data_IF_122154363643
#
_entry.id   IF_122154363643
#
_cell.length_a   1.000
_cell.length_b   1.000
_cell.length_c   1.000
_cell.angle_alpha   90.00
_cell.angle_beta   90.00
_cell.angle_gamma   90.00
#
_symmetry.space_group_name_H-M   'P 1'
#
loop_
_entity.id
_entity.type
_entity.pdbx_description
1 polymer ?
#
# COMPACT_ATOMS: atom_id res chain seq x y z
N UNK A 1 29.57 18.13 7.00
CA UNK A 1 30.42 18.97 8.21
C UNK A 1 31.16 18.72 8.84
N UNK A 2 32.87 19.14 8.97
CA UNK A 2 33.18 18.59 9.62
C UNK A 2 33.19 19.46 10.72
N UNK A 3 33.40 18.62 12.23
CA UNK A 3 33.60 19.48 13.45
C UNK A 3 34.51 18.23 13.90
N UNK A 4 35.88 18.67 13.74
CA UNK A 4 36.80 17.82 14.92
C UNK A 4 37.75 18.90 15.87
N UNK A 5 37.53 19.09 16.90
CA UNK A 5 38.73 19.57 17.76
C UNK A 5 38.46 19.34 18.85
N UNK A 6 38.99 18.41 19.80
CA UNK A 6 38.94 18.56 21.19
C UNK A 6 38.70 17.35 21.87
N UNK A 7 39.86 17.01 22.38
CA UNK A 7 40.63 15.47 23.20
C UNK A 7 39.37 15.29 24.68
N UNK A 8 38.53 14.49 24.32
CA UNK A 8 37.92 13.74 25.40
C UNK A 8 37.54 12.69 25.04
N UNK A 9 37.73 11.34 25.71
CA UNK A 9 37.55 9.88 25.29
C UNK A 9 36.62 9.96 25.83
N UNK A 10 34.90 9.77 25.59
CA UNK A 10 34.14 8.93 26.01
C UNK A 10 33.83 7.51 25.61
N UNK A 11 34.56 6.37 26.10
CA UNK A 11 34.10 4.85 25.86
C UNK A 11 32.58 4.71 26.11
N UNK A 12 31.84 4.14 25.18
CA UNK A 12 30.45 3.79 24.64
C UNK A 12 30.44 2.48 24.83
N UNK A 13 29.85 1.58 25.53
CA UNK A 13 29.73 0.11 25.89
C UNK A 13 28.18 0.04 24.96
N UNK A 14 28.61 -0.67 23.77
CA UNK A 14 27.04 -1.13 23.42
C UNK A 14 26.05 -1.88 24.03
N UNK A 15 24.72 -1.52 24.13
CA UNK A 15 23.86 -2.32 25.20
C UNK A 15 23.85 -3.42 24.47
N UNK A 16 23.33 -4.72 25.49
CA UNK A 16 22.95 -6.07 24.75
C UNK A 16 21.97 -7.09 24.92
N UNK A 17 20.70 -6.98 24.42
CA UNK A 17 19.37 -7.74 24.00
C UNK A 17 19.93 -9.54 24.32
N UNK A 18 20.13 -9.63 25.10
CA UNK A 18 20.37 -11.11 25.25
C UNK A 18 21.85 -11.62 24.60
N UNK A 19 22.49 -12.43 23.68
CA UNK A 19 23.38 -12.35 22.79
C UNK A 19 23.77 -11.09 21.39
N UNK A 20 22.37 -10.40 21.69
CA UNK A 20 22.75 -9.57 20.82
C UNK A 20 22.80 -8.41 20.95
N UNK A 21 24.13 -8.14 20.29
CA UNK A 21 24.79 -6.66 20.77
C UNK A 21 24.36 -5.17 19.78
N UNK A 22 23.75 -3.86 20.67
CA UNK A 22 23.66 -2.91 19.61
C UNK A 22 24.66 -2.20 18.57
N UNK A 23 26.26 -2.35 18.73
CA UNK A 23 27.00 -2.39 18.05
C UNK A 23 27.35 -3.19 16.86
N UNK A 24 26.71 -4.62 16.89
CA UNK A 24 26.46 -5.02 15.32
C UNK A 24 25.10 -5.55 14.81
N UNK A 25 24.38 -5.24 15.40
CA UNK A 25 22.87 -5.25 14.88
C UNK A 25 21.91 -4.00 15.71
N UNK A 26 21.02 -3.11 14.49
CA UNK A 26 19.99 -2.81 14.89
C UNK A 26 18.94 -3.05 15.03
N UNK A 27 19.09 -4.36 14.68
CA UNK A 27 17.21 -5.37 15.06
C UNK A 27 17.38 -5.93 16.56
N UNK A 28 18.25 -6.13 17.35
CA UNK A 28 18.31 -6.40 18.65
C UNK A 28 16.69 -6.06 19.36
N UNK A 29 16.39 -7.23 19.84
CA UNK A 29 15.50 -6.79 20.49
C UNK A 29 14.63 -7.45 21.71
N UNK A 30 14.07 -7.81 22.78
CA UNK A 30 13.64 -8.65 23.75
C UNK A 30 11.98 -8.38 24.17
N UNK A 31 11.54 -8.93 24.66
CA UNK A 31 10.23 -8.56 25.35
C UNK A 31 10.32 -7.52 25.75
N UNK A 32 9.52 -6.34 25.51
CA UNK A 32 8.93 -5.08 26.75
C UNK A 32 8.29 -5.73 27.97
N UNK A 33 9.33 -5.34 29.24
CA UNK A 33 8.87 -5.86 30.52
C UNK A 33 9.26 -4.88 31.52
N UNK A 34 8.20 -4.87 32.28
CA UNK A 34 7.77 -3.76 33.29
C UNK A 34 8.90 -4.51 34.53
N UNK A 35 9.97 -3.47 35.21
CA UNK A 35 10.88 -3.92 36.28
C UNK A 35 10.92 -3.87 37.18
N UNK A 36 10.88 -4.69 38.48
CA UNK A 36 11.03 -4.05 40.23
C UNK A 36 12.63 -3.14 40.32
N UNK A 37 12.81 -1.79 40.33
CA UNK A 37 13.61 -1.03 40.30
C UNK A 37 14.54 -1.58 41.57
N UNK A 38 14.10 -2.20 42.80
CA UNK A 38 15.08 -2.73 43.68
C UNK A 38 15.96 -3.93 43.18
N UNK A 39 15.76 -4.97 42.42
CA UNK A 39 16.27 -5.66 42.05
C UNK A 39 16.43 -6.47 40.55
N UNK A 40 15.83 -5.64 39.53
CA UNK A 40 15.37 -5.67 37.96
C UNK A 40 14.81 -6.55 37.44
N UNK A 41 14.03 -7.53 38.96
CA UNK A 41 13.12 -8.19 37.95
C UNK A 41 12.02 -8.20 37.54
N UNK A 42 11.62 -8.74 36.27
CA UNK A 42 10.54 -8.58 35.19
C UNK A 42 9.11 -8.91 36.21
N UNK A 43 8.34 -8.04 36.25
CA UNK A 43 7.53 -8.12 36.88
C UNK A 43 6.08 -8.39 35.93
N UNK A 44 6.16 -7.85 35.04
CA UNK A 44 5.09 -8.34 33.48
C UNK A 44 5.59 -7.78 32.45
N UNK A 45 5.35 -8.76 31.44
CA UNK A 45 6.03 -8.73 30.26
C UNK A 45 5.15 -8.02 29.04
N UNK A 46 4.47 -7.48 28.26
CA UNK A 46 3.80 -6.67 27.74
C UNK A 46 4.03 -7.45 26.49
N UNK A 47 2.45 -8.31 25.99
CA UNK A 47 2.46 -9.19 25.08
C UNK A 47 2.34 -8.52 23.56
N UNK A 48 3.18 -8.94 22.39
CA UNK A 48 3.38 -8.23 21.43
C UNK A 48 4.34 -6.90 21.48
N UNK A 49 4.69 -6.22 22.60
CA UNK A 49 5.12 -5.42 22.46
C UNK A 49 6.67 -5.92 22.92
N UNK A 50 7.98 -4.90 22.06
CA UNK A 50 9.61 -5.72 22.37
C UNK A 50 10.06 -4.03 22.21
N UNK A 51 11.13 -4.44 23.26
CA UNK A 51 12.01 -2.83 23.36
C UNK A 51 13.30 -3.64 22.66
N UNK A 52 14.51 -3.01 22.43
CA UNK A 52 15.02 -3.08 21.43
C UNK A 52 16.41 -2.12 21.11
N UNK A 53 17.29 -2.14 20.29
CA UNK A 53 18.72 -1.36 20.49
C UNK A 53 18.22 0.06 19.60
N UNK A 54 17.13 0.11 18.79
CA UNK A 54 16.29 1.03 18.42
C UNK A 54 15.02 0.30 18.53
N UNK A 55 14.15 1.77 18.75
CA UNK A 55 12.62 1.73 19.53
C UNK A 55 11.88 1.84 18.08
N UNK A 56 12.58 2.34 16.51
CA UNK A 56 11.87 1.67 15.32
C UNK A 56 12.15 0.26 14.82
N UNK A 57 13.16 -0.31 15.34
CA UNK A 57 13.32 -1.94 14.83
C UNK A 57 12.35 -2.62 16.05
N UNK A 58 12.47 -2.08 17.05
CA UNK A 58 11.13 -2.89 18.23
C UNK A 58 10.04 -2.80 18.05
N UNK A 59 9.76 -1.64 17.48
CA UNK A 59 8.26 -1.38 17.41
C UNK A 59 7.74 -1.89 15.58
N UNK A 60 8.73 -2.19 15.18
CA UNK A 60 8.60 -2.72 13.59
C UNK A 60 7.94 -4.07 13.85
N UNK A 61 8.49 -4.29 15.07
CA UNK A 61 8.66 -5.46 15.55
C UNK A 61 7.77 -6.38 16.16
N UNK A 62 7.27 -5.07 16.89
CA UNK A 62 5.50 -5.30 17.37
C UNK A 62 4.68 -5.04 16.94
N UNK A 63 3.56 -5.51 17.66
CA UNK A 63 2.39 -5.67 17.75
C UNK A 63 1.50 -5.15 18.70
N UNK A 64 0.18 -5.43 17.66
CA UNK A 64 -1.27 -4.50 18.78
C UNK A 64 -1.77 -5.39 20.01
N UNK A 65 -1.31 -6.50 19.74
CA UNK A 65 -1.62 -7.94 21.21
C UNK A 65 -2.19 -7.47 22.15
N UNK A 66 -0.88 -6.94 22.71
CA UNK A 66 -1.62 -6.50 23.96
C UNK A 66 -3.10 -5.28 24.10
N UNK A 67 -3.26 -4.33 23.00
CA UNK A 67 -3.68 -3.80 22.82
C UNK A 67 -5.42 -4.09 22.59
N UNK A 68 -5.69 -5.30 21.83
CA UNK A 68 -7.08 -5.72 21.57
C UNK A 68 -7.15 -6.85 23.13
N UNK A 69 -6.49 -6.69 24.24
CA UNK A 69 -6.88 -7.71 25.45
C UNK A 69 -6.95 -6.71 26.56
N UNK A 70 -8.33 -6.73 26.91
CA UNK A 70 -8.04 -6.03 28.31
C UNK A 70 -7.50 -6.20 29.39
N UNK A 71 -7.56 -7.85 29.97
CA UNK A 71 -6.40 -8.20 30.69
C UNK A 71 -5.65 -7.44 30.31
N UNK A 72 -4.69 -7.37 29.37
CA UNK A 72 -3.26 -7.03 29.09
C UNK A 72 -3.32 -5.67 29.47
N UNK A 73 -4.14 -4.60 29.06
CA UNK A 73 -4.78 -3.25 29.32
C UNK A 73 -4.39 -3.29 30.84
N UNK A 74 -5.58 -3.76 31.44
CA UNK A 74 -5.42 -3.61 33.03
C UNK A 74 -4.19 -3.58 33.82
N UNK A 75 -3.51 -4.59 32.88
CA UNK A 75 -2.14 -5.35 33.71
C UNK A 75 -1.66 -3.74 33.64
N UNK A 76 -0.88 -3.52 32.30
CA UNK A 76 -0.51 -2.66 32.02
C UNK A 76 -0.22 -1.26 32.44
N UNK A 77 -1.76 -0.98 33.19
CA UNK A 77 -2.26 -0.01 33.78
C UNK A 77 -1.92 0.22 34.90
N UNK A 78 -1.92 -0.83 35.52
CA UNK A 78 -1.65 -1.37 36.71
C UNK A 78 0.01 -0.86 37.58
N UNK A 79 0.47 -0.88 36.55
CA UNK A 79 2.01 -0.55 37.02
C UNK A 79 2.07 1.45 36.80
N UNK A 80 0.99 2.11 36.26
CA UNK A 80 1.23 3.21 36.01
C UNK A 80 0.48 3.79 37.25
N UNK A 81 1.04 4.48 38.35
CA UNK A 81 0.42 5.08 39.54
C UNK A 81 -0.16 6.18 39.21
N UNK A 82 -1.97 6.60 38.86
CA UNK A 82 -2.95 7.28 38.48
C UNK A 82 -4.18 7.35 39.34
N UNK A 83 -4.24 8.24 39.84
CA UNK A 83 -5.80 8.19 40.49
C UNK A 83 -6.45 9.61 39.20
N UNK A 84 -7.11 9.38 38.95
CA UNK A 84 -8.28 8.50 39.53
C UNK A 84 -7.71 7.09 37.99
N UNK A 85 -8.65 5.36 38.48
CA UNK A 85 -8.08 4.30 37.92
C UNK A 85 -8.80 5.09 36.28
N UNK A 86 -7.79 4.37 35.18
CA UNK A 86 -8.14 5.02 34.00
C UNK A 86 -8.86 4.15 33.62
N UNK A 87 -10.32 3.67 32.93
CA UNK A 87 -10.89 3.14 32.52
C UNK A 87 -10.31 2.53 30.88
N UNK A 88 -9.39 2.21 30.53
CA UNK A 88 -8.91 2.00 29.39
C UNK A 88 -8.95 0.81 29.09
N UNK A 89 -10.39 0.93 27.83
CA UNK A 89 -10.58 -0.27 26.95
C UNK A 89 -9.50 -0.69 26.00
N UNK A 90 -9.37 -1.77 25.73
CA UNK A 90 -8.94 -2.75 24.87
C UNK A 90 -9.67 -2.50 23.47
N UNK A 91 -9.10 -2.46 22.36
CA UNK A 91 -9.39 -2.09 20.91
C UNK A 91 -10.45 -3.65 20.74
N UNK A 92 -11.42 -3.32 20.22
CA UNK A 92 -12.28 -3.82 19.81
C UNK A 92 -11.92 -5.30 18.50
N UNK A 93 -12.02 -6.32 19.03
CA UNK A 93 -11.63 -7.74 17.69
C UNK A 93 -12.46 -7.69 16.80
N UNK A 94 -13.83 -7.08 17.31
CA UNK A 94 -14.96 -7.63 16.16
C UNK A 94 -14.79 -6.38 15.33
N UNK A 95 -14.11 -5.35 15.39
CA UNK A 95 -14.17 -4.53 14.26
C UNK A 95 -13.29 -4.68 12.75
N UNK A 96 -13.62 -4.90 11.46
CA UNK A 96 -13.42 -4.46 10.82
C UNK A 96 -11.84 -4.09 10.35
N UNK A 97 -10.90 -4.99 10.41
CA UNK A 97 -9.70 -4.10 9.60
C UNK A 97 -8.70 -5.15 8.79
N UNK A 98 -8.22 -4.31 7.37
CA UNK A 98 -7.10 -5.56 7.17
C UNK A 98 -6.22 -5.97 7.86
N UNK A 99 -5.83 -5.43 9.13
CA UNK A 99 -5.04 -5.60 10.21
C UNK A 99 -5.48 -6.23 10.96
N UNK A 100 -4.55 -7.82 11.36
CA UNK A 100 -4.69 -8.52 12.63
C UNK A 100 -4.50 -7.51 13.71
N UNK A 101 -4.98 -7.93 14.93
CA UNK A 101 -4.40 -7.32 16.20
C UNK A 101 -2.58 -7.62 16.85
N UNK A 102 -2.50 -8.54 16.02
CA UNK A 102 -0.65 -9.31 15.93
C UNK A 102 -0.48 -8.43 15.21
N UNK A 103 -1.07 -8.01 14.01
CA UNK A 103 -0.16 -7.33 12.85
C UNK A 103 0.76 -6.23 13.32
N UNK A 104 2.10 -6.49 12.88
CA UNK A 104 3.12 -5.40 13.54
C UNK A 104 2.86 -3.69 13.11
N UNK A 105 3.00 -2.68 13.22
CA UNK A 105 3.15 -1.25 13.07
C UNK A 105 3.81 -1.10 11.80
N UNK A 106 4.76 -1.75 11.27
CA UNK A 106 5.38 -1.93 10.17
C UNK A 106 4.79 -2.27 9.06
N UNK A 107 3.55 -3.24 9.17
CA UNK A 107 2.75 -3.63 8.30
C UNK A 107 1.61 -2.62 7.88
N UNK A 108 0.87 -1.83 9.33
CA UNK A 108 0.21 -0.67 8.92
C UNK A 108 0.95 0.18 7.87
N UNK A 109 1.72 0.89 8.42
CA UNK A 109 2.65 2.20 7.76
C UNK A 109 2.92 1.59 6.30
N UNK A 110 3.42 0.21 5.98
CA UNK A 110 3.54 -0.07 4.94
C UNK A 110 2.15 -0.14 3.87
N UNK A 111 1.39 0.13 4.27
CA UNK A 111 -0.14 0.09 3.60
C UNK A 111 -0.34 1.70 3.39
N UNK A 112 0.51 2.69 3.59
CA UNK A 112 0.16 4.09 3.56
C UNK A 112 -0.92 4.86 4.31
N UNK A 113 -1.35 4.12 5.28
CA UNK A 113 -2.32 4.88 5.99
C UNK A 113 -3.88 4.44 5.36
N UNK A 114 -3.70 3.42 4.16
CA UNK A 114 -4.92 3.65 3.26
C UNK A 114 -5.75 2.12 3.86
N UNK A 115 -6.90 2.46 3.96
CA UNK A 115 -7.90 1.13 4.45
C UNK A 115 -8.29 0.17 3.60
N UNK A 116 -8.71 1.27 2.14
CA UNK A 116 -8.77 0.13 1.26
C UNK A 116 -8.98 1.14 -0.03
N UNK A 117 -8.66 -0.12 -1.30
CA UNK A 117 -8.20 0.48 -2.55
C UNK A 117 -9.72 -0.11 -3.33
N UNK A 118 -10.80 0.28 -4.13
CA UNK A 118 -11.94 -0.02 -4.33
C UNK A 118 -11.75 0.03 -6.00
N UNK A 119 -11.29 -0.40 -6.58
CA UNK A 119 -10.91 -0.68 -8.03
C UNK A 119 -12.41 -1.39 -8.73
N UNK A 120 -12.22 -0.64 -10.03
CA UNK A 120 -13.48 -1.16 -11.21
C UNK A 120 -12.70 -1.74 -12.31
N UNK A 121 -13.17 -2.93 -12.91
CA UNK A 121 -12.40 -3.09 -13.94
C UNK A 121 -13.84 -3.26 -15.10
N UNK A 122 -13.87 -2.91 -15.96
CA UNK A 122 -14.78 -2.23 -17.11
C UNK A 122 -14.89 -3.20 -18.25
N UNK A 123 -15.01 -4.23 -18.23
CA UNK A 123 -14.24 -4.67 -19.66
C UNK A 123 -15.09 -4.29 -21.30
N UNK A 124 -16.26 -4.27 -21.10
CA UNK A 124 -17.25 -3.09 -22.07
C UNK A 124 -16.66 -2.56 -22.42
N UNK A 125 -16.05 -1.27 -21.66
CA UNK A 125 -15.33 -0.26 -22.07
C UNK A 125 -13.74 -0.54 -22.64
N UNK A 126 -12.95 -0.90 -22.62
CA UNK A 126 -12.08 -1.74 -23.41
C UNK A 126 -12.45 -2.69 -24.81
N UNK A 127 -13.68 -3.72 -24.66
CA UNK A 127 -13.98 -3.72 -25.87
C UNK A 127 -14.53 -2.47 -26.80
N UNK A 128 -15.44 -1.30 -26.19
CA UNK A 128 -15.76 -0.80 -27.03
C UNK A 128 -14.73 0.47 -27.71
N UNK A 129 -13.50 0.19 -26.91
CA UNK A 129 -12.58 0.85 -26.74
C UNK A 129 -11.65 0.68 -27.86
N UNK A 130 -11.31 -0.86 -28.02
CA UNK A 130 -10.66 -1.40 -29.01
C UNK A 130 -10.83 -1.62 -30.01
N UNK A 131 -12.11 -1.64 -30.35
CA UNK A 131 -13.16 -1.43 -31.76
C UNK A 131 -12.61 -2.46 -32.52
N UNK A 132 -12.80 -3.64 -33.18
CA UNK A 132 -12.31 -4.75 -33.29
C UNK A 132 -12.63 -4.78 -34.60
N UNK A 133 -12.48 -3.68 -36.14
CA UNK A 133 -12.60 -4.13 -37.38
C UNK A 133 -13.41 -5.69 -38.32
N UNK A 134 -12.64 -6.66 -37.69
CA UNK A 134 -13.51 -7.75 -38.28
C UNK A 134 -12.65 -8.68 -37.07
N UNK A 135 -13.26 -10.01 -37.48
CA UNK A 135 -13.19 -11.32 -36.45
C UNK A 135 -12.95 -12.08 -37.24
N UNK A 136 -11.72 -13.28 -37.60
CA UNK A 136 -11.72 -14.47 -38.21
C UNK A 136 -11.28 -15.75 -36.87
N UNK A 137 -12.38 -16.22 -37.53
CA UNK A 137 -11.90 -18.00 -36.99
C UNK A 137 -11.96 -19.16 -38.14
N UNK A 138 -11.81 -20.18 -37.77
CA UNK A 138 -11.16 -21.34 -38.77
C UNK A 138 -11.35 -22.23 -38.22
N UNK A 139 -12.49 -23.46 -38.53
CA UNK A 139 -12.49 -24.46 -38.07
C UNK A 139 -12.72 -25.90 -39.50
N UNK A 140 -12.53 -27.15 -39.16
CA UNK A 140 -12.15 -28.06 -39.56
C UNK A 140 -13.66 -29.07 -40.64
N UNK A 141 -13.71 -29.01 -41.76
CA UNK A 141 -15.08 -29.71 -42.29
C UNK A 141 -14.27 -30.21 -43.11
N UNK A 142 -15.42 -31.20 -43.66
CA UNK A 142 -15.02 -32.12 -45.15
C UNK A 142 -15.55 -31.44 -46.26
N UNK A 143 -14.79 -31.69 -47.57
CA UNK A 143 -14.78 -31.44 -48.46
C UNK A 143 -16.62 -31.38 -49.08
N UNK A 144 -16.80 -30.14 -49.73
CA UNK A 144 -18.11 -30.41 -50.18
C UNK A 144 -18.79 -31.17 -51.12
N UNK A 145 -19.59 -31.59 -51.43
CA UNK A 145 -19.90 -32.36 -52.80
C UNK A 145 -19.76 -31.88 -53.85
N UNK A 146 -19.85 -30.30 -54.24
CA UNK A 146 -19.46 -29.88 -55.74
C UNK A 146 -18.02 -29.63 -55.51
N UNK A 147 -17.13 -29.82 -54.62
CA UNK A 147 -15.64 -29.55 -54.64
C UNK A 147 -15.34 -30.89 -55.35
N UNK A 148 -15.96 -32.09 -54.74
CA UNK A 148 -15.15 -33.24 -54.77
C UNK A 148 -15.76 -33.37 -56.55
N UNK A 149 -16.81 -33.32 -56.89
CA UNK A 149 -17.81 -33.35 -58.39
C UNK A 149 -16.45 -31.96 -59.63
N UNK A 150 -16.41 -31.37 -58.80
CA UNK A 150 -15.44 -30.21 -59.58
C UNK A 150 -14.46 -30.59 -60.05
N UNK A 151 -13.73 -30.67 -58.79
CA UNK A 151 -12.44 -32.04 -58.95
C UNK A 151 -12.23 -33.10 -59.67
N UNK A 152 -13.40 -33.80 -59.39
CA UNK A 152 -13.21 -35.00 -60.76
C UNK A 152 -13.84 -34.77 -62.07
N UNK A 153 -14.54 -33.81 -62.60
CA UNK A 153 -14.50 -33.47 -63.45
C UNK A 153 -13.32 -32.95 -64.39
N UNK A 154 -12.53 -31.44 -63.65
CA UNK A 154 -11.41 -31.55 -63.87
C UNK A 154 -10.45 -32.34 -64.49
N UNK A 155 -10.19 -33.44 -63.16
CA UNK A 155 -9.37 -34.78 -63.43
C UNK A 155 -9.43 -35.22 -64.68
N UNK A 156 -11.17 -35.65 -65.16
CA UNK A 156 -11.11 -36.30 -66.27
C UNK A 156 -11.20 -35.43 -67.81
N UNK A 157 -11.60 -34.37 -67.18
CA UNK A 157 -11.65 -33.24 -68.58
C UNK A 157 -9.46 -33.27 -68.82
N UNK A 158 -9.03 -32.68 -68.08
CA UNK A 158 -7.54 -32.26 -67.80
C UNK A 158 -6.90 -34.19 -68.70
N UNK A 159 -7.33 -35.11 -67.52
CA UNK A 159 -6.91 -36.83 -68.12
C UNK A 159 -7.12 -36.92 -70.10
N UNK A 160 -8.29 -36.57 -70.32
CA UNK A 160 -8.97 -36.36 -71.61
C UNK A 160 -7.78 -35.99 -72.54
N UNK A 161 -8.12 -34.74 -72.29
CA UNK A 161 -6.85 -33.56 -72.86
C UNK A 161 -5.17 -33.64 -73.30
N UNK A 162 -4.43 -34.51 -71.79
CA UNK A 162 -3.38 -34.87 -71.70
C UNK A 162 -3.41 -36.26 -72.20
N UNK A 163 -4.21 -37.28 -72.31
CA UNK A 163 -4.48 -38.54 -72.93
C UNK A 163 -4.12 -38.25 -75.24
N UNK A 164 -4.96 -37.43 -75.28
CA UNK A 164 -5.45 -36.88 -76.53
C UNK A 164 -3.99 -36.30 -76.93
N UNK A 165 -2.89 -35.62 -76.32
CA UNK A 165 -1.50 -35.06 -76.65
C UNK A 165 -0.43 -36.04 -76.53
N UNK A 166 -0.15 -36.82 -75.32
CA UNK A 166 0.72 -38.36 -75.64
C UNK A 166 -0.07 -39.52 -76.16
N UNK A 167 -1.40 -39.79 -76.51
CA UNK A 167 -1.81 -40.61 -76.89
C UNK A 167 -1.36 -41.09 -78.87
N UNK A 168 -1.21 -39.34 -79.47
CA UNK A 168 -0.66 -39.54 -80.67
C UNK A 168 0.54 -40.05 -81.06
N UNK A 169 1.93 -40.25 -80.06
CA UNK A 169 3.14 -40.17 -80.11
C UNK A 169 3.49 -41.51 -79.40
N UNK A 170 2.60 -41.84 -78.55
CA UNK A 170 2.72 -43.27 -77.69
C UNK A 170 2.15 -44.21 -78.74
N UNK A 171 1.16 -44.12 -78.87
CA UNK A 171 0.29 -45.19 -79.93
C UNK A 171 1.16 -45.63 -80.87
N UNK A 172 2.55 -44.64 -81.43
CA UNK A 172 3.44 -44.72 -82.83
C UNK A 172 4.33 -45.55 -82.23
N UNK A 173 4.68 -45.40 -80.31
CA UNK A 173 5.76 -46.72 -80.03
C UNK A 173 5.20 -47.84 -79.65
N UNK A 174 4.03 -48.21 -79.13
CA UNK A 174 3.66 -49.25 -78.65
C UNK A 174 2.31 -49.89 -78.84
N UNK A 175 2.63 -50.89 -80.00
CA UNK A 175 1.47 -51.62 -79.84
C UNK A 175 1.59 -52.62 -79.40
N UNK A 176 1.09 -53.13 -78.44
CA UNK A 176 0.32 -54.58 -77.57
C UNK A 176 -0.43 -53.94 -76.19
N UNK A 177 -1.41 -54.84 -76.24
CA UNK A 177 -2.15 -54.54 -75.24
C UNK A 177 -2.20 -54.63 -74.25
N UNK A 178 -3.43 -53.55 -73.29
CA UNK A 178 -4.09 -54.82 -72.37
C UNK A 178 -5.20 -53.30 -71.36
N UNK A 179 -6.41 -53.83 -71.79
CA UNK A 179 -7.57 -52.39 -71.18
C UNK A 179 -7.07 -53.26 -69.68
N UNK A 180 -6.76 -52.36 -68.68
CA UNK A 180 -7.20 -52.91 -67.36
C UNK A 180 -7.58 -51.42 -66.38
N UNK A 181 -8.68 -51.79 -65.90
CA UNK A 181 -9.28 -51.00 -65.73
C UNK A 181 -9.23 -50.94 -63.62
N UNK A 182 -8.61 -49.67 -63.87
CA UNK A 182 -7.99 -49.09 -62.41
C UNK A 182 -9.29 -48.90 -61.63
N UNK A 183 -8.59 -49.45 -60.14
CA UNK A 183 -9.36 -48.98 -58.83
C UNK A 183 -9.44 -47.77 -58.40
N UNK A 184 -8.20 -47.06 -59.12
CA UNK A 184 -7.54 -45.71 -58.93
C UNK A 184 -8.15 -44.67 -58.15
N UNK A 185 -9.02 -44.25 -58.84
CA UNK A 185 -10.35 -43.37 -59.43
C UNK A 185 -10.90 -43.51 -57.54
N UNK A 186 -11.66 -44.74 -57.39
CA UNK A 186 -12.63 -45.09 -56.08
C UNK A 186 -11.25 -45.01 -54.91
N UNK A 187 -10.48 -45.05 -55.07
CA UNK A 187 -9.37 -44.95 -53.71
C UNK A 187 -8.98 -43.59 -53.64
N UNK A 188 -8.72 -42.80 -54.69
CA UNK A 188 -8.64 -41.04 -54.80
C UNK A 188 -9.75 -40.19 -54.08
N UNK A 189 -11.26 -41.51 -54.55
CA UNK A 189 -12.32 -40.57 -54.00
C UNK A 189 -12.57 -40.52 -52.84
N UNK A 190 -12.44 -42.20 -51.96
CA UNK A 190 -12.23 -42.53 -50.74
C UNK A 190 -11.53 -41.22 -49.81
N UNK A 191 -10.15 -41.16 -50.24
CA UNK A 191 -9.13 -40.25 -49.64
C UNK A 191 -9.44 -38.64 -50.02
N UNK A 192 -9.95 -38.17 -50.71
CA UNK A 192 -10.43 -37.01 -50.96
C UNK A 192 -11.61 -36.66 -50.08
N UNK A 193 -12.44 -37.44 -49.97
CA UNK A 193 -13.60 -37.34 -49.11
C UNK A 193 -13.13 -37.56 -47.58
N UNK A 194 -12.03 -38.11 -47.06
CA UNK A 194 -11.70 -38.22 -45.85
C UNK A 194 -10.81 -36.97 -45.09
N UNK A 195 -10.00 -36.48 -46.21
CA UNK A 195 -9.37 -34.69 -45.84
C UNK A 195 -9.91 -34.04 -45.46
N UNK A 196 -9.70 -33.63 -44.44
CA UNK A 196 -10.01 -32.62 -43.45
C UNK A 196 -9.66 -30.85 -44.24
N UNK A 197 -10.46 -29.75 -44.67
CA UNK A 197 -10.51 -29.10 -45.02
C UNK A 197 -10.45 -27.97 -43.93
N UNK A 198 -9.19 -27.17 -43.67
CA UNK A 198 -9.65 -25.68 -42.55
C UNK A 198 -10.60 -24.42 -43.58
N UNK A 199 -11.86 -23.99 -43.38
CA UNK A 199 -12.57 -22.52 -43.51
C UNK A 199 -11.90 -21.79 -42.66
N UNK A 200 -12.17 -20.54 -43.19
CA UNK A 200 -11.83 -19.05 -42.46
C UNK A 200 -13.18 -18.31 -42.72
N UNK A 201 -13.65 -18.15 -41.83
CA UNK A 201 -14.76 -17.08 -41.82
C UNK A 201 -14.67 -16.07 -41.34
N UNK A 202 -14.76 -14.69 -41.85
CA UNK A 202 -14.89 -13.28 -41.46
C UNK A 202 -15.92 -12.93 -40.99
N UNK A 203 -16.05 -11.99 -39.94
CA UNK A 203 -16.79 -11.41 -39.47
C UNK A 203 -16.72 -9.99 -39.02
N UNK A 204 -17.64 -9.07 -39.83
CA UNK A 204 -17.24 -7.73 -40.03
C UNK A 204 -18.00 -7.38 -38.73
N UNK A 205 -17.07 -5.92 -38.13
CA UNK A 205 -17.54 -5.37 -36.46
C UNK A 205 -18.27 -6.06 -35.79
N UNK A 206 -17.88 -6.96 -35.38
CA UNK A 206 -18.63 -7.54 -34.19
C UNK A 206 -18.88 -6.74 -32.96
N UNK A 207 -20.21 -7.22 -32.74
CA UNK A 207 -20.90 -6.39 -31.51
C UNK A 207 -20.28 -7.43 -30.25
N UNK A 208 -19.88 -6.80 -28.64
CA UNK A 208 -19.29 -7.84 -27.96
C UNK A 208 -20.24 -9.22 -28.10
N UNK A 209 -21.76 -9.28 -27.58
CA UNK A 209 -22.42 -10.81 -27.49
C UNK A 209 -21.48 -11.38 -28.34
N UNK A 210 -21.79 -11.03 -30.01
CA UNK A 210 -21.17 -11.71 -30.93
C UNK A 210 -19.99 -12.45 -30.58
N UNK A 211 -18.89 -11.45 -30.75
CA UNK A 211 -17.83 -11.80 -29.99
C UNK A 211 -17.59 -13.08 -28.63
N UNK A 212 -18.11 -12.72 -27.54
CA UNK A 212 -18.52 -13.38 -26.33
C UNK A 212 -19.03 -14.76 -27.06
N UNK A 213 -20.28 -15.23 -27.98
CA UNK A 213 -20.50 -16.33 -28.58
C UNK A 213 -19.58 -17.00 -29.44
N UNK A 214 -18.72 -16.25 -30.40
CA UNK A 214 -17.47 -16.93 -30.72
C UNK A 214 -16.55 -17.22 -30.20
N UNK A 215 -16.07 -16.25 -29.16
CA UNK A 215 -14.85 -17.08 -28.53
C UNK A 215 -15.41 -18.49 -27.38
N UNK A 216 -16.31 -18.72 -27.32
CA UNK A 216 -16.78 -19.60 -26.28
C UNK A 216 -16.92 -20.75 -27.49
N UNK A 217 -16.90 -20.83 -28.79
CA UNK A 217 -16.57 -22.13 -29.69
C UNK A 217 -15.35 -22.01 -30.19
N UNK A 218 -14.83 -20.93 -30.69
CA UNK A 218 -13.57 -21.10 -31.53
C UNK A 218 -12.26 -20.06 -30.65
N UNK A 219 -12.20 -20.26 -28.78
CA UNK A 219 -11.39 -19.65 -28.65
C UNK A 219 -9.76 -19.74 -29.02
N UNK A 220 -9.46 -20.78 -29.30
CA UNK A 220 -8.25 -20.85 -29.95
C UNK A 220 -7.91 -20.19 -31.05
N UNK A 221 -8.59 -20.12 -31.63
CA UNK A 221 -8.48 -20.31 -33.24
C UNK A 221 -9.15 -18.50 -34.08
N UNK A 222 -10.05 -18.12 -33.06
CA UNK A 222 -10.32 -16.65 -33.31
C UNK A 222 -9.52 -15.60 -33.06
N UNK A 223 -9.42 -14.82 -34.32
CA UNK A 223 -8.86 -13.84 -33.97
C UNK A 223 -9.22 -12.44 -34.33
N UNK A 224 -9.53 -11.52 -33.81
CA UNK A 224 -9.55 -9.86 -33.54
C UNK A 224 -8.89 -8.97 -33.19
N UNK A 225 -8.48 -8.12 -34.55
CA UNK A 225 -7.70 -7.34 -34.67
C UNK A 225 -8.60 -5.86 -33.91
N UNK A 226 -8.09 -5.16 -33.06
CA UNK A 226 -8.32 -4.33 -32.24
C UNK A 226 -7.75 -2.68 -33.40
N UNK A 227 -8.93 -2.02 -33.88
CA UNK A 227 -8.32 -1.05 -34.42
C UNK A 227 -7.67 0.54 -33.53
N UNK A 228 -7.68 0.36 -32.25
CA UNK A 228 -7.14 0.82 -31.35
C UNK A 228 -6.43 0.35 -30.44
N UNK A 229 -5.03 -0.44 -30.39
CA UNK A 229 -3.72 -0.93 -30.00
C UNK A 229 -3.26 -0.92 -29.39
N UNK A 230 -3.54 0.82 -28.36
CA UNK A 230 -2.95 1.47 -27.11
C UNK A 230 -4.06 2.37 -26.91
N UNK A 231 -4.59 1.74 -25.27
CA UNK A 231 -5.69 2.15 -24.57
C UNK A 231 -5.49 2.49 -23.44
N UNK A 232 -5.73 3.92 -22.65
CA UNK A 232 -5.55 4.41 -21.39
C UNK A 232 -5.95 3.79 -20.51
N UNK A 233 -5.13 3.57 -19.41
CA UNK A 233 -6.00 2.79 -18.19
C UNK A 233 -7.34 3.35 -17.58
N UNK A 234 -7.56 4.47 -17.75
CA UNK A 234 -8.52 5.66 -16.84
C UNK A 234 -9.85 4.95 -17.90
N UNK A 235 -9.63 4.70 -19.29
CA UNK A 235 -11.08 4.25 -20.02
C UNK A 235 -11.92 2.83 -19.21
N UNK A 236 -10.99 2.03 -19.07
CA UNK A 236 -11.45 0.65 -18.67
C UNK A 236 -11.52 0.54 -17.05
N UNK A 237 -10.36 0.95 -16.01
CA UNK A 237 -9.94 0.86 -14.69
C UNK A 237 -10.55 2.30 -14.16
N UNK A 238 -11.27 1.91 -12.90
CA UNK A 238 -11.45 2.90 -11.80
C UNK A 238 -10.73 2.69 -10.81
N UNK A 239 -10.15 3.53 -9.96
CA UNK A 239 -9.68 3.43 -8.81
C UNK A 239 -10.31 4.33 -7.41
N UNK A 240 -11.23 3.85 -6.74
CA UNK A 240 -11.22 5.17 -5.42
C UNK A 240 -10.67 4.32 -4.49
N UNK A 241 -10.04 5.58 -2.98
CA UNK A 241 -9.59 5.42 -2.16
C UNK A 241 -10.10 5.88 -0.89
N UNK A 242 -9.91 5.26 0.38
CA UNK A 242 -10.49 6.02 1.49
C UNK A 242 -9.36 5.99 2.82
N UNK A 243 -8.81 6.94 3.08
CA UNK A 243 -7.82 6.97 3.74
C UNK A 243 -8.24 7.04 5.38
N UNK A 244 -7.24 7.07 6.30
CA UNK A 244 -7.88 6.72 7.44
C UNK A 244 -8.27 7.65 8.18
N UNK A 245 -9.47 7.54 8.97
CA UNK A 245 -10.06 8.60 9.96
C UNK A 245 -9.08 10.06 10.09
N UNK A 246 -7.76 9.76 10.74
CA UNK A 246 -7.41 10.94 10.80
C UNK A 246 -6.97 11.90 10.05
N UNK A 247 -6.94 11.59 9.12
CA UNK A 247 -6.31 12.35 7.61
C UNK A 247 -8.00 13.14 7.28
N UNK A 248 -9.09 12.84 7.76
CA UNK A 248 -10.20 13.55 7.21
C UNK A 248 -10.93 14.35 8.39
N UNK A 249 -10.65 14.40 9.59
CA UNK A 249 -10.65 15.10 10.79
C UNK A 249 -10.71 16.27 11.32
N UNK A 250 -11.22 16.19 12.23
CA UNK A 250 -11.00 18.43 12.91
C UNK A 250 -9.20 18.10 13.21
N UNK A 251 -8.75 16.76 13.98
CA UNK A 251 -7.55 17.06 14.47
C UNK A 251 -6.18 17.74 13.73
N UNK A 252 -6.54 17.18 12.53
CA UNK A 252 -5.48 18.20 11.62
C UNK A 252 -6.03 19.51 10.69
N UNK A 253 -6.99 19.72 11.01
CA UNK A 253 -7.66 21.02 10.81
C UNK A 253 -6.88 22.52 11.17
N UNK A 254 -6.67 23.27 10.66
CA UNK A 254 -6.02 24.86 10.82
C UNK A 254 -6.60 24.92 11.96
N UNK A 255 -7.75 25.54 12.06
CA UNK A 255 -8.93 25.36 13.29
C UNK A 255 -8.41 25.20 14.35
N UNK A 256 -8.21 23.56 14.57
CA UNK A 256 -7.47 23.16 15.67
C UNK A 256 -6.14 23.01 15.82
N UNK A 257 -5.30 23.57 15.11
CA UNK A 257 -3.75 24.02 15.40
C UNK A 257 -4.29 25.57 15.72
N UNK A 258 -5.09 26.11 15.34
CA UNK A 258 -4.76 27.75 16.10
C UNK A 258 -5.57 27.47 17.15
N UNK A 259 -6.57 26.33 17.37
CA UNK A 259 -7.01 26.90 19.04
C UNK A 259 -5.95 25.81 19.90
N UNK A 260 -4.97 25.29 19.55
CA UNK A 260 -3.95 24.95 20.78
C UNK A 260 -2.60 25.73 20.71
N UNK A 261 -2.27 26.56 19.64
CA UNK A 261 -1.75 27.94 19.40
C UNK A 261 -1.91 28.41 20.19
N UNK A 262 -3.34 28.93 20.79
CA UNK A 262 -3.75 30.46 21.60
C UNK A 262 -3.53 30.08 23.18
N UNK A 263 -2.70 28.80 23.63
CA UNK A 263 -2.43 28.68 24.69
C UNK A 263 -1.52 29.86 25.23
N UNK A 264 -2.00 30.17 26.34
CA UNK A 264 -1.71 31.30 27.24
C UNK A 264 -0.90 32.88 26.94
N UNK A 265 -1.11 33.32 27.54
CA UNK A 265 -0.15 34.70 27.79
C UNK A 265 1.06 34.88 28.60
N UNK A 266 1.86 35.46 28.26
CA UNK A 266 2.78 36.42 29.42
C UNK A 266 3.86 35.51 30.58
N UNK A 267 3.13 34.54 30.90
CA UNK A 267 3.74 33.63 32.14
C UNK A 267 4.60 32.21 31.53
N UNK A 268 5.89 32.22 31.68
CA UNK A 268 6.01 31.04 31.21
C UNK A 268 5.68 29.22 31.65
N UNK A 269 6.18 28.69 30.24
CA UNK A 269 5.76 26.86 29.69
C UNK A 269 6.93 26.46 30.18
N UNK A 270 6.92 25.28 31.35
CA UNK A 270 7.62 24.56 31.18
C UNK A 270 8.11 24.17 29.14
N UNK A 271 9.47 24.25 29.00
CA UNK A 271 10.28 23.78 28.10
C UNK A 271 10.01 22.04 28.00
N UNK A 272 9.10 21.66 26.69
CA UNK A 272 8.35 20.32 26.17
C UNK A 272 6.94 20.13 26.82
N UNK A 273 6.42 21.42 27.58
CA UNK A 273 4.97 21.11 27.30
C UNK A 273 4.04 20.92 26.67
N UNK A 274 2.78 20.49 26.70
CA UNK A 274 2.18 19.69 25.79
C UNK A 274 1.30 21.02 24.72
N UNK A 275 1.13 22.00 25.73
CA UNK A 275 0.45 23.40 24.92
C UNK A 275 1.18 23.86 24.36
N UNK A 276 2.95 23.69 24.21
CA UNK A 276 4.04 24.03 23.76
C UNK A 276 4.00 23.29 22.53
N UNK A 277 4.03 22.11 22.65
CA UNK A 277 4.36 21.27 21.17
C UNK A 277 3.45 20.78 20.52
N UNK A 278 2.08 20.37 20.93
CA UNK A 278 1.08 20.25 20.51
C UNK A 278 0.68 20.83 18.87
N UNK A 279 0.82 22.25 18.86
CA UNK A 279 0.73 23.03 17.80
C UNK A 279 1.09 22.60 16.56
N UNK A 280 2.34 22.06 17.05
CA UNK A 280 3.68 21.80 16.08
C UNK A 280 3.37 20.08 15.44
N UNK A 281 2.86 19.43 16.53
CA UNK A 281 2.45 17.62 16.29
C UNK A 281 2.01 17.38 15.84
N UNK A 282 0.48 18.56 15.55
CA UNK A 282 -0.64 17.92 14.46
C UNK A 282 -0.80 18.66 13.58
N UNK A 283 0.20 19.78 13.08
CA UNK A 283 0.88 20.39 12.08
C UNK A 283 1.71 19.27 10.90
N UNK A 284 2.48 18.54 11.84
CA UNK A 284 3.18 17.50 11.13
C UNK A 284 2.45 16.25 11.00
N UNK A 285 1.33 16.08 11.47
CA UNK A 285 0.51 15.50 11.44
C UNK A 285 -0.68 15.61 10.29
N UNK A 286 -1.01 16.76 10.32
CA UNK A 286 -1.39 17.27 8.92
C UNK A 286 -0.93 17.14 7.71
N UNK A 287 0.54 17.44 7.69
CA UNK A 287 1.41 17.29 6.79
C UNK A 287 2.28 16.62 6.30
N UNK A 288 2.05 15.06 7.02
CA UNK A 288 1.72 13.50 6.48
C UNK A 288 0.74 13.04 5.81
N UNK A 289 -0.69 13.94 6.51
CA UNK A 289 -1.80 13.16 5.35
C UNK A 289 -2.01 13.55 4.33
N UNK A 290 -1.65 14.85 4.35
CA UNK A 290 -1.48 15.35 2.75
C UNK A 290 -0.29 15.26 1.84
N UNK A 291 0.97 15.28 2.27
CA UNK A 291 2.14 13.73 1.57
C UNK A 291 1.29 12.72 1.17
N UNK A 292 1.18 11.77 2.05
CA UNK A 292 0.16 10.98 1.48
C UNK A 292 -1.02 10.97 0.42
N UNK A 293 -1.88 11.57 0.67
CA UNK A 293 -2.59 12.10 -0.41
C UNK A 293 -2.25 12.30 -1.66
N UNK A 294 -1.15 13.58 -1.38
CA UNK A 294 -0.47 13.98 -2.81
C UNK A 294 -0.08 12.44 -3.87
N UNK A 295 0.86 11.99 -2.75
CA UNK A 295 1.45 10.70 -3.28
C UNK A 295 0.65 9.82 -4.05
N UNK A 296 -0.59 9.78 -3.49
CA UNK A 296 -1.31 8.68 -4.32
C UNK A 296 -1.89 8.86 -4.86
N UNK A 297 -2.18 10.84 -5.18
CA UNK A 297 -3.20 11.17 -6.05
C UNK A 297 -2.22 11.38 -7.25
N UNK A 298 -0.62 11.58 -6.97
CA UNK A 298 0.14 11.79 -8.31
C UNK A 298 0.63 10.49 -8.93
N UNK A 299 0.53 9.64 -8.00
CA UNK A 299 0.65 8.17 -8.67
C UNK A 299 -0.53 7.72 -9.29
N UNK A 300 -1.95 8.05 -9.27
CA UNK A 300 -2.83 7.80 -9.81
C UNK A 300 -3.42 8.28 -11.27
N UNK A 301 -2.36 9.32 -11.22
CA UNK A 301 -3.11 10.49 -12.17
C UNK A 301 -1.75 10.06 -12.94
N UNK A 302 -0.71 9.59 -12.93
CA UNK A 302 0.04 8.76 -13.60
C UNK A 302 -0.20 7.23 -14.50
N UNK A 303 -1.08 5.96 -13.12
CA UNK A 303 -1.32 5.06 -13.65
C UNK A 303 -2.50 5.34 -14.73
N UNK A 304 -3.62 6.24 -14.16
CA UNK A 304 -5.09 6.62 -15.26
C UNK A 304 -3.94 7.00 -16.80
N UNK A 305 -3.11 7.65 -16.61
CA UNK A 305 -2.27 8.40 -18.31
C UNK A 305 -1.78 6.93 -18.91
N UNK A 306 -1.26 5.89 -18.08
CA UNK A 306 -0.84 4.89 -18.81
C UNK A 306 -0.99 4.03 -19.80
N UNK A 307 -0.98 3.12 -20.38
CA UNK A 307 -1.30 2.41 -21.92
C UNK A 307 -1.05 1.21 -21.51
N UNK A 308 -2.41 0.52 -22.29
CA UNK A 308 -2.34 -1.10 -21.96
C UNK A 308 -2.72 -1.65 -23.27
N UNK A 309 -1.43 -1.88 -24.15
CA UNK A 309 -1.35 -2.08 -25.11
C UNK A 309 -1.88 -4.06 -25.77
N UNK A 310 -2.41 -3.82 -26.84
CA UNK A 310 -2.78 -5.34 -27.41
C UNK A 310 -2.95 -5.40 -28.90
N UNK A 311 -2.80 -5.86 -29.56
CA UNK A 311 -2.86 -5.66 -30.97
C UNK A 311 -4.49 -6.66 -31.77
N UNK A 312 -4.73 -7.29 -30.99
CA UNK A 312 -6.51 -8.34 -30.83
C UNK A 312 -6.90 -7.95 -29.40
N UNK A 313 -8.32 -8.34 -29.79
CA UNK A 313 -8.92 -8.41 -28.62
C UNK A 313 -8.96 -9.54 -27.70
N UNK A 314 -8.28 -9.27 -26.64
CA UNK A 314 -7.86 -9.73 -25.19
C UNK A 314 -9.10 -9.98 -24.64
N UNK A 315 -9.16 -11.61 -24.49
CA UNK A 315 -10.46 -12.26 -24.03
C UNK A 315 -10.39 -11.86 -22.01
N UNK A 316 -12.16 -11.80 -22.02
CA UNK A 316 -12.56 -11.43 -20.42
C UNK A 316 -11.14 -11.58 -19.50
N UNK A 317 -11.19 -13.11 -19.07
CA UNK A 317 -10.39 -13.09 -18.19
C UNK A 317 -9.22 -13.02 -18.40
N UNK A 318 -8.30 -13.23 -19.14
CA UNK A 318 -7.02 -12.67 -19.51
C UNK A 318 -6.73 -11.23 -19.25
N UNK A 319 -7.74 -9.79 -19.79
CA UNK A 319 -7.78 -8.64 -19.45
C UNK A 319 -7.97 -9.09 -17.92
N UNK A 320 -9.07 -9.09 -17.51
CA UNK A 320 -9.41 -8.95 -15.85
C UNK A 320 -8.05 -9.26 -15.33
N UNK A 321 -7.07 -10.76 -15.84
CA UNK A 321 -6.22 -10.84 -15.03
C UNK A 321 -5.03 -10.02 -14.86
N UNK A 322 -4.85 -9.34 -16.45
CA UNK A 322 -3.95 -8.51 -16.30
C UNK A 322 -3.97 -6.84 -15.96
N UNK A 323 -5.42 -6.34 -15.73
CA UNK A 323 -5.85 -5.26 -15.42
C UNK A 323 -5.76 -5.33 -13.63
N UNK A 324 -5.94 -6.54 -12.55
CA UNK A 324 -5.54 -6.95 -11.71
C UNK A 324 -4.36 -6.49 -11.21
N UNK A 325 -3.00 -7.28 -12.32
CA UNK A 325 -2.10 -6.92 -11.97
C UNK A 325 -1.40 -5.45 -12.33
N UNK A 326 -1.72 -5.37 -12.69
CA UNK A 326 -1.16 -3.19 -13.22
C UNK A 326 -2.03 -2.77 -11.50
N UNK A 327 -2.97 -3.15 -11.14
CA UNK A 327 -3.78 -2.24 -10.09
C UNK A 327 -3.11 -2.23 -8.55
N UNK A 328 -1.98 -3.98 -9.08
CA UNK A 328 -1.48 -4.62 -7.63
C UNK A 328 -0.17 -3.64 -7.38
N UNK A 329 0.58 -3.34 -8.93
CA UNK A 329 1.82 -2.35 -9.21
C UNK A 329 1.84 -1.28 -8.98
N UNK A 330 0.27 -0.86 -8.99
CA UNK A 330 -0.05 0.71 -8.56
C UNK A 330 0.44 0.79 -6.85
N UNK A 331 -0.43 0.03 -6.62
CA UNK A 331 -0.61 0.24 -4.79
C UNK A 331 1.15 0.03 -4.40
N UNK A 332 1.56 -1.27 -4.93
CA UNK A 332 2.77 -1.17 -4.61
C UNK A 332 3.82 -0.36 -4.63
N UNK A 333 3.80 0.14 -5.88
CA UNK A 333 4.63 1.77 -6.01
C UNK A 333 4.67 2.73 -5.69
N UNK A 334 2.94 3.22 -5.38
CA UNK A 334 2.58 4.53 -4.82
C UNK A 334 3.01 4.10 -2.83
N UNK A 335 2.69 3.16 -2.53
CA UNK A 335 3.35 2.82 -1.12
C UNK A 335 5.04 2.83 -1.02
N UNK A 336 5.64 2.41 -1.88
CA UNK A 336 8.06 2.54 -1.63
C UNK A 336 7.52 3.43 -1.95
N UNK A 337 7.05 4.52 -2.77
CA UNK A 337 7.71 5.89 -2.91
C UNK A 337 7.51 6.81 -2.09
N UNK A 338 6.36 6.59 -0.98
CA UNK A 338 6.03 7.74 0.34
C UNK A 338 7.02 6.92 1.31
N UNK A 339 7.41 6.06 1.62
CA UNK A 339 8.15 5.06 2.62
C UNK A 339 10.08 5.25 2.19
N UNK A 340 9.91 5.26 1.11
CA UNK A 340 11.51 5.71 0.64
C UNK A 340 11.80 7.14 0.92
N UNK A 341 10.93 7.98 0.52
CA UNK A 341 10.72 9.03 0.90
C UNK A 341 11.10 9.82 2.81
N UNK A 342 10.09 9.19 2.93
CA UNK A 342 9.67 9.24 4.83
C UNK A 342 11.41 8.63 5.43
N UNK A 343 11.62 7.74 4.53
CA UNK A 343 13.29 6.87 5.30
C UNK A 343 14.15 7.93 5.23
N UNK A 344 14.39 8.43 4.21
CA UNK A 344 15.76 9.48 3.53
C UNK A 344 15.64 10.56 4.43
N UNK A 345 14.07 11.43 4.59
CA UNK A 345 14.17 12.71 5.43
C UNK A 345 14.33 12.53 7.12
N UNK A 346 14.26 10.84 7.76
CA UNK A 346 14.71 10.72 8.99
C UNK A 346 16.18 10.21 9.02
N UNK A 347 16.68 9.64 8.30
CA UNK A 347 18.10 9.23 8.00
C UNK A 347 18.80 10.48 7.94
N UNK A 348 18.76 11.61 7.08
CA UNK A 348 19.04 12.62 6.34
C UNK A 348 19.10 13.32 7.85
N UNK A 349 17.83 13.44 8.72
CA UNK A 349 17.58 14.70 9.40
C UNK A 349 18.83 14.37 11.06
N UNK A 350 19.17 12.62 10.97
CA UNK A 350 19.69 12.33 12.01
C UNK A 350 21.09 12.65 11.62
N UNK A 351 21.82 12.02 10.09
CA UNK A 351 23.20 12.29 9.85
C UNK A 351 23.70 13.46 10.08
N UNK A 352 22.91 14.46 10.26
CA UNK A 352 23.43 16.20 9.74
C UNK A 352 22.98 16.66 11.11
N UNK A 353 22.30 15.90 12.54
CA UNK A 353 22.21 16.21 13.62
C UNK A 353 21.36 17.67 13.51
N UNK A 354 20.19 17.57 12.78
CA UNK A 354 19.74 19.25 12.58
C UNK A 354 19.00 19.09 14.24
N UNK A 355 19.42 20.48 14.50
CA UNK A 355 18.32 20.99 15.64
C UNK A 355 17.33 21.32 15.31
N UNK A 356 16.51 20.92 16.59
CA UNK A 356 14.98 20.89 16.00
C UNK A 356 14.29 22.66 16.49
N UNK A 357 13.37 23.07 15.84
CA UNK A 357 13.12 24.83 16.51
C UNK A 357 12.47 24.48 18.04
N UNK A 358 11.76 23.48 18.20
CA UNK A 358 11.05 23.33 19.35
C UNK A 358 12.02 23.04 20.75
N UNK A 359 12.76 23.37 19.95
CA UNK A 359 14.34 22.86 21.18
C UNK A 359 14.33 21.34 22.09
N UNK A 360 13.28 20.48 20.96
CA UNK A 360 13.06 19.06 22.09
C UNK A 360 14.28 18.17 21.48
N UNK A 361 15.23 18.54 20.82
CA UNK A 361 16.72 17.62 20.82
C UNK A 361 18.19 18.34 21.53
N UNK A 362 17.72 19.94 21.36
CA UNK A 362 18.99 20.27 21.89
C UNK A 362 18.69 21.84 22.37
N UNK A 363 19.10 22.06 23.61
CA UNK A 363 18.58 23.50 24.14
C UNK A 363 20.19 23.79 24.07
N UNK A 364 19.76 25.52 24.27
CA UNK A 364 21.13 26.11 23.94
C UNK A 364 21.69 26.99 25.27
N UNK A 365 22.69 26.93 25.98
CA UNK A 365 22.98 27.52 27.20
C UNK A 365 24.30 28.63 26.93
N UNK A 366 24.03 30.12 27.42
CA UNK A 366 25.23 30.62 27.40
C UNK A 366 25.93 30.82 28.68
N UNK A 367 27.40 29.84 28.57
CA UNK A 367 28.05 30.07 29.77
C UNK A 367 28.77 31.56 30.20
N UNK A 368 29.23 31.59 31.00
CA UNK A 368 29.47 33.22 31.64
C UNK A 368 30.55 33.82 30.74
N UNK A 369 31.50 32.78 30.88
CA UNK A 369 32.90 32.65 30.32
C UNK A 369 33.40 32.95 28.64
N UNK A 370 32.17 32.25 27.74
CA UNK A 370 32.47 31.94 26.79
C UNK A 370 31.11 32.74 26.47
N UNK A 371 31.23 33.76 25.57
CA UNK A 371 29.89 34.53 24.77
C UNK A 371 29.24 33.94 24.01
N UNK A 372 29.08 32.54 23.45
CA UNK A 372 28.58 31.13 22.63
C UNK A 372 27.49 30.55 23.28
N UNK A 373 26.77 30.12 22.36
CA UNK A 373 25.52 29.17 23.14
C UNK A 373 25.97 27.84 22.82
N UNK A 374 26.27 27.06 24.12
CA UNK A 374 26.52 25.35 23.71
C UNK A 374 25.33 24.90 23.75
N UNK A 375 25.24 24.53 22.44
CA UNK A 375 24.03 23.44 22.73
C UNK A 375 24.38 22.10 23.47
N UNK A 376 23.64 21.71 24.49
CA UNK A 376 23.28 20.75 25.14
C UNK A 376 22.13 19.81 24.56
N UNK A 377 22.49 17.77 24.53
CA UNK A 377 21.14 17.33 24.31
C UNK A 377 20.21 17.19 25.24
N UNK A 378 19.13 17.64 24.84
CA UNK A 378 17.92 17.00 25.67
C UNK A 378 17.89 15.44 25.89
N UNK A 379 17.71 15.00 27.34
CA UNK A 379 17.72 13.88 27.73
C UNK A 379 15.84 13.07 28.09
N UNK A 380 15.40 12.28 27.45
CA UNK A 380 13.81 11.63 27.94
C UNK A 380 14.28 10.54 28.44
N UNK A 381 14.26 10.45 30.10
CA UNK A 381 14.41 9.24 31.22
C UNK A 381 16.25 9.09 30.67
N UNK A 382 16.40 7.83 30.55
CA UNK A 382 17.65 7.23 30.09
C UNK A 382 17.94 7.82 28.96
N UNK A 383 17.19 8.21 27.99
CA UNK A 383 17.83 8.69 26.90
C UNK A 383 18.23 10.05 26.18
N UNK A 384 19.49 9.78 25.35
CA UNK A 384 19.41 11.43 25.48
C UNK A 384 19.76 11.80 23.84
N UNK A 385 19.22 13.23 23.01
CA UNK A 385 19.00 12.92 21.76
C UNK A 385 20.42 13.59 20.90
N UNK A 386 21.59 13.10 21.58
CA UNK A 386 23.30 13.14 20.98
C UNK A 386 23.48 11.87 20.66
N UNK A 387 22.69 10.82 21.02
CA UNK A 387 23.08 8.95 21.17
C UNK A 387 21.66 8.79 19.76
N UNK A 388 20.49 8.84 20.46
CA UNK A 388 19.80 8.73 19.63
C UNK A 388 18.27 9.55 19.04
N UNK A 389 18.06 9.80 17.89
CA UNK A 389 16.94 10.75 17.35
C UNK A 389 15.42 10.42 18.03
N UNK A 390 15.39 9.25 18.60
CA UNK A 390 13.94 7.97 18.91
C UNK A 390 13.68 8.47 20.16
N UNK A 391 14.91 9.30 20.96
CA UNK A 391 14.30 9.01 22.72
C UNK A 391 12.55 10.37 22.79
N UNK A 392 12.02 9.59 23.90
CA UNK A 392 10.55 10.08 23.62
C UNK A 392 10.69 9.86 25.15
N UNK A 393 9.56 10.69 26.02
CA UNK A 393 8.98 10.38 26.77
C UNK A 393 7.35 10.43 26.60
N UNK A 394 6.76 10.13 27.79
CA UNK A 394 4.95 10.85 27.48
C UNK A 394 4.83 12.15 26.92
N UNK A 395 3.74 12.84 27.28
CA UNK A 395 3.53 13.89 26.51
C UNK A 395 2.48 14.05 27.85
N UNK A 396 2.76 15.71 28.35
CA UNK A 396 2.37 16.04 29.61
C UNK A 396 2.08 17.58 29.37
N UNK A 397 1.37 17.97 30.48
CA UNK A 397 0.90 19.65 30.39
C UNK A 397 1.22 19.61 32.40
N UNK A 398 2.23 20.40 32.23
CA UNK A 398 3.04 20.86 33.69
C UNK A 398 2.69 21.84 34.11
N UNK A 399 3.02 22.03 35.35
CA UNK A 399 2.44 22.96 36.38
C UNK A 399 3.81 24.26 35.85
N UNK A 400 3.63 25.43 36.30
CA UNK A 400 4.82 26.70 36.15
C UNK A 400 4.90 27.48 37.67
N UNK A 401 6.28 27.73 38.61
CA UNK A 401 7.28 27.65 37.85
C UNK A 401 7.69 25.92 38.09
N UNK A 402 7.20 25.35 38.98
CA UNK A 402 7.22 23.86 39.41
C UNK A 402 6.97 22.60 38.48
N UNK A 403 8.09 22.39 38.22
CA UNK A 403 7.64 21.08 36.65
C UNK A 403 6.78 19.77 37.39
N UNK A 404 5.75 19.74 37.96
CA UNK A 404 4.73 18.85 38.48
C UNK A 404 3.84 18.51 37.06
N UNK A 405 3.62 17.13 37.10
CA UNK A 405 2.54 16.76 35.76
C UNK A 405 1.13 17.19 36.23
N UNK A 406 0.49 18.17 35.53
CA UNK A 406 -0.87 18.04 36.05
C UNK A 406 -2.06 17.36 34.94
N UNK A 407 -1.28 16.73 34.01
CA UNK A 407 -2.27 15.98 32.99
C UNK A 407 -1.31 15.19 31.89
N UNK A 408 -1.18 14.02 32.08
CA UNK A 408 -0.46 13.31 31.52
C UNK A 408 -1.45 12.72 29.83
N UNK A 409 -1.04 13.07 28.60
CA UNK A 409 -1.94 13.31 27.20
C UNK A 409 -1.64 12.03 26.74
N UNK A 410 -2.81 10.98 27.54
CA UNK A 410 -2.53 9.48 26.80
C UNK A 410 -2.45 9.12 25.36
N UNK A 411 -1.34 8.05 25.31
CA UNK A 411 -1.27 7.82 23.85
C UNK A 411 -0.23 9.08 23.01
N UNK A 412 -0.22 10.02 23.41
CA UNK A 412 0.54 11.45 22.89
C UNK A 412 2.22 11.37 23.62
N UNK A 413 2.94 10.93 22.49
CA UNK A 413 4.52 11.41 23.08
C UNK A 413 5.03 12.69 22.69
N UNK A 414 6.16 13.10 23.41
CA UNK A 414 7.02 14.26 23.14
C UNK A 414 8.66 13.37 23.05
N UNK A 415 9.30 13.94 21.74
CA UNK A 415 10.88 13.18 21.89
C UNK A 415 11.90 14.49 21.14
N UNK A 416 13.08 13.91 20.82
CA UNK A 416 13.97 14.95 20.15
C UNK A 416 13.32 15.76 18.77
N UNK A 417 12.83 14.24 17.90
CA UNK A 417 12.20 14.91 17.04
C UNK A 417 10.70 14.59 16.51
N UNK A 418 9.72 15.63 16.29
CA UNK A 418 8.91 15.50 16.34
C UNK A 418 7.89 14.64 14.94
N UNK A 419 8.70 13.83 14.06
CA UNK A 419 8.37 12.52 13.34
C UNK A 419 8.37 11.27 14.32
N UNK A 420 10.04 11.70 14.65
CA UNK A 420 10.06 10.14 15.29
C UNK A 420 9.19 9.92 16.83
N UNK A 421 8.49 10.76 17.86
CA UNK A 421 7.94 11.02 18.75
C UNK A 421 6.47 10.81 18.30
N UNK A 422 6.17 11.08 16.97
CA UNK A 422 4.55 11.05 16.38
C UNK A 422 4.53 9.70 16.06
N UNK A 423 5.74 8.98 15.06
CA UNK A 423 5.60 7.58 15.17
C UNK A 423 5.42 6.28 16.03
N UNK A 424 5.55 7.17 16.92
CA UNK A 424 5.82 6.21 18.78
C UNK A 424 4.08 6.56 19.73
N UNK A 425 3.69 7.51 18.70
CA UNK A 425 2.11 7.61 19.35
C UNK A 425 0.94 7.02 19.21
N UNK A 426 0.06 7.35 19.64
CA UNK A 426 -1.25 6.40 19.05
C UNK A 426 -2.73 7.70 19.29
N UNK A 427 -3.43 7.57 18.81
CA UNK A 427 -4.59 8.60 19.24
C UNK A 427 -5.34 8.51 20.04
N UNK A 428 -5.26 7.25 21.06
CA UNK A 428 -6.09 6.76 22.44
C UNK A 428 -7.19 7.96 23.15
N UNK A 429 -6.55 9.23 23.34
CA UNK A 429 -7.20 10.31 23.78
C UNK A 429 -7.94 11.07 23.11
N UNK A 430 -7.78 10.78 21.66
CA UNK A 430 -8.89 11.90 20.80
C UNK A 430 -9.82 10.96 19.89
N UNK A 431 -9.81 9.57 20.54
CA UNK A 431 -11.39 8.60 20.59
C UNK A 431 -11.80 9.25 22.13
N UNK A 432 -11.72 9.38 23.15
CA UNK A 432 -11.98 9.09 24.18
C UNK A 432 -12.99 10.87 24.64
N UNK A 433 -14.03 11.27 24.66
CA UNK A 433 -14.70 12.37 25.40
C UNK A 433 -13.69 12.87 26.56
N UNK A 434 -14.05 11.87 27.82
CA UNK A 434 -13.30 12.72 29.03
C UNK A 434 -12.10 13.35 28.88
N UNK A 435 -11.29 12.19 27.80
CA UNK A 435 -9.63 13.14 27.51
C UNK A 435 -9.75 14.40 27.18
N UNK A 436 -10.39 14.32 26.06
CA UNK A 436 -10.61 15.82 25.19
C UNK A 436 -11.08 16.74 26.38
N UNK A 437 -12.54 16.10 26.94
CA UNK A 437 -12.71 17.51 28.58
C UNK A 437 -11.42 17.62 29.04
N UNK A 438 -10.55 16.73 29.48
CA UNK A 438 -9.33 17.27 30.02
C UNK A 438 -9.16 18.15 29.44
N UNK A 439 -8.15 17.84 28.15
CA UNK A 439 -7.50 18.76 27.75
C UNK A 439 -7.65 19.98 27.55
N UNK A 440 -9.34 19.94 27.08
CA UNK A 440 -9.48 21.29 26.46
C UNK A 440 -10.15 22.08 28.07
N UNK A 441 -9.90 21.34 29.14
CA UNK A 441 -9.96 22.25 30.86
C UNK A 441 -8.32 23.17 30.75
N UNK A 442 -7.85 22.21 30.44
CA UNK A 442 -6.10 22.96 30.69
C UNK A 442 -5.97 24.35 29.47
N UNK A 443 -6.55 24.30 28.69
CA UNK A 443 -6.49 25.48 27.12
C UNK A 443 -7.35 26.64 27.69
N UNK A 444 -7.00 27.65 27.92
CA UNK A 444 -7.27 29.43 27.84
C UNK A 444 -7.90 29.59 26.25
N UNK A 445 -9.17 29.12 26.27
CA UNK A 445 -9.46 29.35 25.17
C UNK A 445 -11.52 29.91 25.50
N UNK A 446 -11.72 31.34 25.18
CA UNK A 446 -12.52 31.98 25.17
C UNK A 446 -13.50 31.38 24.26
N UNK A 447 -13.42 30.46 22.99
CA UNK A 447 -13.89 30.04 22.44
C UNK A 447 -14.17 28.53 22.67
N UNK A 448 -15.47 28.08 23.05
CA UNK A 448 -15.44 27.19 22.81
C UNK A 448 -15.79 26.20 21.60
N UNK A 449 -14.54 25.45 20.87
CA UNK A 449 -14.39 24.77 19.95
C UNK A 449 -15.46 23.78 20.26
N UNK A 450 -16.28 23.12 19.58
CA UNK A 450 -17.05 22.26 19.53
C UNK A 450 -16.01 20.69 18.44
N UNK A 451 -15.34 20.46 19.82
CA UNK A 451 -14.63 18.88 19.30
C UNK A 451 -15.55 17.64 19.54
N UNK A 452 -15.93 17.59 17.87
CA UNK A 452 -16.39 16.04 18.31
C UNK A 452 -15.31 15.30 18.16
N UNK A 453 -15.07 13.96 19.24
CA UNK A 453 -13.96 12.99 19.00
C UNK A 453 -14.33 12.29 17.68
N UNK A 454 -13.23 11.37 17.36
CA UNK A 454 -13.52 10.52 16.20
C UNK A 454 -14.27 9.63 16.48
N UNK A 455 -15.55 9.76 15.62
CA UNK A 455 -16.68 8.52 14.99
C UNK A 455 -16.38 7.66 14.79
N UNK A 456 -17.31 6.65 15.51
CA UNK A 456 -16.87 4.91 15.61
C UNK A 456 -17.86 4.59 14.23
N UNK A 457 -19.01 5.23 13.90
CA UNK A 457 -19.90 5.14 12.87
C UNK A 457 -19.47 4.94 12.04
N UNK A 458 -18.63 5.95 11.39
CA UNK A 458 -18.02 5.87 9.89
C UNK A 458 -17.57 4.74 9.08
N UNK A 459 -17.11 3.91 10.05
CA UNK A 459 -16.62 2.40 9.81
C UNK A 459 -17.74 1.66 9.25
N UNK A 460 -19.32 1.82 9.76
CA UNK A 460 -20.26 0.52 9.30
C UNK A 460 -20.83 1.02 7.85
N UNK A 461 -20.44 2.07 7.00
CA UNK A 461 -21.01 1.59 5.59
C UNK A 461 -20.52 1.21 4.59
N UNK A 462 -19.63 0.94 4.75
CA UNK A 462 -18.52 -0.23 3.51
C UNK A 462 -19.14 -1.27 3.64
N UNK A 463 -19.44 -2.21 4.82
CA UNK A 463 -19.81 -3.55 5.12
C UNK A 463 -21.31 -3.75 4.09
N UNK A 464 -21.81 -2.73 3.87
CA UNK A 464 -22.91 -3.52 2.71
C UNK A 464 -22.67 -3.36 0.99
N UNK A 465 -21.69 -3.50 0.74
CA UNK A 465 -21.07 -3.55 -0.71
C UNK A 465 -20.46 -5.01 -0.95
N UNK A 466 -19.99 -5.78 -0.15
CA UNK A 466 -18.70 -6.58 -0.38
C UNK A 466 -19.62 -8.23 -0.11
N UNK A 467 -21.02 -8.59 0.13
CA UNK A 467 -21.77 -9.20 0.31
C UNK A 467 -22.57 -9.40 -1.62
N UNK A 468 -22.14 -8.47 -2.38
CA UNK A 468 -23.00 -8.83 -3.71
C UNK A 468 -21.54 -8.82 -4.60
#
# INVERSE_FOLDING_TARGET
MYLLGGRGYAYTDPWSYGDCSCSLSATCIEQSSMFRYSNGRVLYSVPGMYTGCYIVESLLQSNLQCFYNQTCINKVVSYFVTHPLMNTTALNNSLPSQFLPNSTLKEVINEIMVEQFIPSIIYNSYYNACQPTECTYTYQTKNSIIYIVTTLIGLLGGLITVLKLIVPPVVMFIRKEKERSRPDIAILLLYTSLINVTQTVNVNAPTMTKYLDLYSTYSQALTCPCKQVSISYNTFISIEYTFHQICTSVFISQDWIDYLSKSYGSNGVHMHDFRDTSPFTFQALSTLCDLINQTVSIRLSQFNSSQYVSASVTSSDVFKSQAQSLIDQFRLSATNDFLLSLTTIRNTTQSNALFSGLQTNYYFITQNDTKWPDPYPVAYGNCTCSYSPKCIAQSGIYNYPDPTILFSVPGIYIGCYVIESLLQSDLRCFYNQTCIDQLQAHFLSTSLMNITTLDESLLGKLRKKLNN
#
